data_IF_509303925034
#
_entry.id   IF_509303925034
#
_cell.length_a   1.000
_cell.length_b   1.000
_cell.length_c   1.000
_cell.angle_alpha   90.00
_cell.angle_beta   90.00
_cell.angle_gamma   90.00
#
_symmetry.space_group_name_H-M   'P 1'
#
loop_
_entity.id
_entity.type
_entity.pdbx_description
1 polymer ?
#
# COMPACT_ATOMS: atom_id res chain seq x y z
N UNK A 1 15.16 -14.09 3.28
CA UNK A 1 15.24 -11.97 3.59
C UNK A 1 14.14 -11.73 4.68
N UNK A 2 14.28 -11.09 5.76
CA UNK A 2 12.89 -10.39 5.84
C UNK A 2 12.84 -8.76 4.84
N UNK A 3 11.94 -8.57 4.28
CA UNK A 3 11.86 -7.11 3.88
C UNK A 3 11.08 -6.60 4.78
N UNK A 4 11.97 -5.54 5.00
CA UNK A 4 11.57 -4.77 5.75
C UNK A 4 10.19 -3.73 4.57
N UNK A 5 8.97 -3.91 5.41
CA UNK A 5 7.57 -3.51 4.56
C UNK A 5 7.35 -1.91 5.51
N UNK A 6 7.64 -1.09 4.53
CA UNK A 6 7.65 0.30 5.25
C UNK A 6 6.04 0.75 5.15
N UNK A 7 5.10 1.44 5.97
CA UNK A 7 4.50 1.58 6.57
C UNK A 7 3.38 3.21 6.45
N UNK A 8 3.87 3.37 5.04
CA UNK A 8 3.47 4.49 4.21
C UNK A 8 3.19 3.99 2.57
N UNK A 9 2.60 4.97 2.37
CA UNK A 9 1.90 4.84 1.14
C UNK A 9 3.46 5.13 0.14
N UNK A 10 4.30 6.03 0.40
CA UNK A 10 5.39 6.26 -0.81
C UNK A 10 6.44 4.75 -0.32
N UNK A 11 6.35 4.28 1.01
CA UNK A 11 7.23 3.16 1.26
C UNK A 11 6.56 1.98 0.03
N UNK A 12 5.50 1.64 0.24
CA UNK A 12 4.65 1.00 -0.70
C UNK A 12 5.27 0.96 -2.16
N UNK A 13 5.04 2.67 -2.91
CA UNK A 13 5.50 2.91 -4.15
C UNK A 13 6.67 2.26 -4.40
N UNK A 14 7.63 2.65 -3.75
CA UNK A 14 9.38 2.04 -3.83
C UNK A 14 9.48 0.55 -3.96
N UNK A 15 8.94 -0.02 -2.97
CA UNK A 15 8.83 -1.18 -2.47
C UNK A 15 8.12 -2.27 -4.19
N UNK A 16 7.46 -1.60 -4.65
CA UNK A 16 6.88 -2.07 -5.85
C UNK A 16 7.34 -1.34 -7.07
N UNK A 17 8.37 -0.57 -7.33
CA UNK A 17 9.28 -0.09 -8.54
C UNK A 17 10.31 -1.18 -8.32
N UNK A 18 10.61 -1.39 -7.37
CA UNK A 18 11.38 -2.16 -6.90
C UNK A 18 11.56 -4.04 -7.34
N UNK A 19 10.11 -3.97 -6.77
CA UNK A 19 9.35 -5.76 -8.21
C UNK A 19 9.66 -5.44 -9.07
N UNK A 20 9.31 -4.26 -9.72
CA UNK A 20 8.96 -4.52 -11.11
C UNK A 20 10.51 -4.27 -12.37
N UNK A 21 11.38 -4.24 -11.12
CA UNK A 21 13.01 -3.79 -11.46
C UNK A 21 13.72 -4.86 -11.39
N UNK A 22 12.87 -5.76 -10.22
CA UNK A 22 13.55 -7.17 -10.31
C UNK A 22 13.32 -8.13 -11.75
N UNK A 23 14.68 -8.51 -12.49
CA UNK A 23 14.80 -9.78 -13.33
C UNK A 23 14.25 -10.93 -13.16
N UNK A 24 13.99 -11.55 -11.94
CA UNK A 24 13.64 -12.81 -10.81
C UNK A 24 12.04 -12.26 -11.45
N UNK A 25 11.05 -11.52 -11.53
CA UNK A 25 9.86 -11.62 -11.74
C UNK A 25 9.56 -10.64 -12.92
N UNK A 26 10.52 -10.45 -13.81
CA UNK A 26 10.25 -9.74 -15.20
C UNK A 26 8.86 -11.03 -16.15
N UNK A 27 9.70 -11.82 -16.37
CA UNK A 27 8.56 -12.75 -16.88
C UNK A 27 7.15 -12.85 -16.23
N UNK A 28 6.87 -12.87 -14.90
CA UNK A 28 5.80 -12.53 -14.68
C UNK A 28 5.07 -11.74 -14.05
N UNK A 29 5.58 -10.55 -14.31
CA UNK A 29 5.08 -8.95 -14.35
C UNK A 29 5.72 -8.19 -15.47
N UNK A 30 5.72 -8.88 -16.43
CA UNK A 30 5.86 -7.90 -17.61
C UNK A 30 5.56 -9.09 -19.14
N UNK A 31 4.55 -8.75 -20.04
CA UNK A 31 4.52 -9.29 -21.34
C UNK A 31 4.85 -8.48 -22.63
N UNK A 32 5.65 -8.62 -23.03
CA UNK A 32 5.76 -7.73 -24.04
C UNK A 32 6.99 -6.81 -23.93
N UNK A 33 7.60 -6.92 -22.77
CA UNK A 33 8.22 -5.94 -21.72
C UNK A 33 7.68 -4.78 -20.93
N UNK A 34 6.06 -5.06 -21.44
CA UNK A 34 5.00 -3.87 -20.66
C UNK A 34 4.36 -4.89 -19.41
N UNK A 35 4.33 -3.82 -18.66
CA UNK A 35 3.73 -4.09 -16.97
C UNK A 35 1.83 -4.08 -17.77
N UNK A 36 1.81 -5.13 -17.90
CA UNK A 36 -0.03 -5.01 -18.02
C UNK A 36 -0.53 -6.17 -16.93
N UNK A 37 -0.75 -5.37 -16.11
CA UNK A 37 -1.15 -5.84 -14.74
C UNK A 37 -2.23 -5.39 -14.14
N UNK A 38 -3.11 -5.68 -13.54
CA UNK A 38 -3.92 -5.46 -13.17
C UNK A 38 -3.54 -5.24 -10.88
N UNK A 39 -3.33 -4.13 -10.84
CA UNK A 39 -2.87 -3.83 -9.92
C UNK A 39 -4.27 -3.85 -8.35
N UNK A 40 -4.35 -4.60 -7.19
CA UNK A 40 -5.19 -4.67 -6.11
C UNK A 40 -4.33 -4.45 -4.83
N UNK A 41 -4.07 -3.37 -4.23
CA UNK A 41 -3.68 -2.99 -3.05
C UNK A 41 -4.05 -3.16 -2.12
N UNK A 42 -4.17 -4.25 -0.96
CA UNK A 42 -4.84 -4.23 0.22
C UNK A 42 -4.07 -4.24 1.23
N UNK A 43 -4.39 -2.72 1.90
CA UNK A 43 -3.57 -2.53 2.84
C UNK A 43 -4.28 -2.22 4.14
N UNK A 44 -3.77 -2.46 5.09
CA UNK A 44 -3.96 -2.84 6.69
C UNK A 44 -3.63 -0.99 7.24
N UNK A 45 -4.16 0.15 6.48
CA UNK A 45 -3.43 1.21 6.69
C UNK A 45 -4.23 2.14 7.46
N UNK A 46 -3.11 3.17 8.30
CA UNK A 46 -3.85 4.56 9.24
C UNK A 46 -4.02 5.52 7.89
N UNK A 47 -3.78 6.27 8.69
CA UNK A 47 -3.88 7.98 7.98
C UNK A 47 -2.87 7.90 6.93
N UNK A 48 -1.88 7.09 6.93
CA UNK A 48 -0.68 7.70 6.35
C UNK A 48 -0.78 7.05 5.17
N UNK A 49 -1.54 6.13 5.04
CA UNK A 49 -1.91 4.74 3.82
C UNK A 49 -3.04 4.75 3.22
N UNK A 50 -4.17 5.63 3.61
CA UNK A 50 -5.43 5.82 3.13
C UNK A 50 -5.79 6.81 2.02
N UNK A 51 -6.31 6.24 1.13
CA UNK A 51 -6.19 6.66 -0.37
C UNK A 51 -7.36 7.73 -0.57
N UNK A 52 -8.19 8.45 0.72
CA UNK A 52 -8.53 9.41 1.02
C UNK A 52 -7.91 10.80 0.95
N UNK A 53 -6.76 10.65 1.00
CA UNK A 53 -5.95 11.46 1.63
C UNK A 53 -5.31 12.27 0.32
N UNK A 54 -5.03 13.36 -0.21
CA UNK A 54 -4.28 13.80 -1.38
C UNK A 54 -3.35 13.99 -1.85
N UNK A 55 -2.54 13.95 -0.72
CA UNK A 55 -0.86 13.41 -0.38
C UNK A 55 -0.95 11.99 -1.48
N UNK A 56 -1.63 10.72 -1.03
CA UNK A 56 -1.39 9.09 -1.12
C UNK A 56 -2.14 9.18 -2.20
N UNK A 57 -2.98 10.42 -2.85
CA UNK A 57 -3.80 9.90 -4.39
C UNK A 57 -3.11 10.41 -5.36
N UNK A 58 -2.23 11.60 -4.89
CA UNK A 58 -1.19 12.08 -6.41
C UNK A 58 -0.03 10.88 -6.33
N UNK A 59 0.25 10.21 -5.18
CA UNK A 59 1.53 9.25 -5.29
C UNK A 59 1.34 7.82 -6.27
N UNK A 60 0.19 7.43 -5.67
CA UNK A 60 -0.91 6.43 -6.58
C UNK A 60 -0.74 6.59 -8.14
N UNK A 61 -1.13 7.95 -8.04
CA UNK A 61 -1.31 8.11 -9.66
C UNK A 61 0.01 8.55 -10.40
N UNK A 62 1.01 9.16 -9.49
CA UNK A 62 2.54 9.00 -10.01
C UNK A 62 2.93 7.61 -10.49
N UNK A 63 2.97 6.64 -9.85
CA UNK A 63 2.56 5.22 -9.68
C UNK A 63 2.23 4.55 -11.05
N UNK A 64 0.92 5.17 -11.30
CA UNK A 64 0.07 4.68 -12.03
C UNK A 64 0.27 4.85 -13.60
N UNK A 65 0.87 5.70 -13.68
CA UNK A 65 1.61 6.75 -14.81
C UNK A 65 2.77 5.93 -15.08
N UNK A 66 4.09 5.87 -14.13
CA UNK A 66 5.09 5.81 -14.48
C UNK A 66 5.27 3.98 -14.65
N UNK A 67 4.21 3.14 -14.21
CA UNK A 67 4.18 1.85 -14.59
C UNK A 67 2.95 1.38 -15.91
N UNK A 68 2.62 2.82 -16.91
CA UNK A 68 1.52 2.73 -17.64
C UNK A 68 0.93 1.02 -17.23
N UNK A 69 -0.06 1.05 -16.21
CA UNK A 69 -1.01 0.28 -15.78
C UNK A 69 -2.13 0.79 -16.42
N UNK A 70 -3.50 -0.46 -16.96
CA UNK A 70 -4.55 -0.69 -17.17
C UNK A 70 -5.14 -0.43 -15.99
N UNK A 71 -4.77 -1.14 -14.55
CA UNK A 71 -5.93 -0.74 -13.77
C UNK A 71 -4.97 -0.88 -12.21
N UNK A 72 -5.49 -0.30 -11.54
CA UNK A 72 -4.93 0.47 -10.02
C UNK A 72 -6.15 0.65 -8.97
N UNK A 73 -6.23 -0.40 -8.15
CA UNK A 73 -7.15 -0.33 -7.00
C UNK A 73 -6.16 0.14 -5.55
N UNK A 74 -6.61 0.86 -4.81
CA UNK A 74 -6.15 0.88 -3.23
C UNK A 74 -7.44 0.56 -2.15
N UNK A 75 -7.11 -0.32 -1.57
CA UNK A 75 -8.17 -0.86 -0.43
C UNK A 75 -7.32 -0.21 0.65
N UNK A 76 -7.40 0.74 1.51
CA UNK A 76 -7.60 0.69 2.93
C UNK A 76 -8.55 0.51 3.73
N UNK A 77 -7.68 -1.27 4.80
CA UNK A 77 -8.69 -1.28 6.14
C UNK A 77 -8.32 -0.07 6.93
N UNK A 78 -8.85 1.07 6.45
CA UNK A 78 -8.78 2.03 7.45
C UNK A 78 -9.78 2.12 8.88
N UNK A 79 -9.66 1.62 10.30
CA UNK A 79 -10.33 1.46 10.88
C UNK A 79 -11.26 2.47 11.77
N UNK A 80 -12.50 2.56 10.79
CA UNK A 80 -13.62 3.19 11.54
C UNK A 80 -14.03 2.02 12.87
N UNK A 81 -13.42 0.61 12.41
CA UNK A 81 -13.79 -0.94 12.54
C UNK A 81 -12.97 -1.46 14.02
N UNK A 82 -12.13 -0.82 14.18
CA UNK A 82 -10.57 -1.09 15.02
C UNK A 82 -11.35 -0.68 16.32
N UNK A 83 -12.32 0.15 16.61
CA UNK A 83 -12.95 0.27 17.47
C UNK A 83 -13.72 -0.86 18.18
N UNK A 84 -14.01 -2.00 17.19
CA UNK A 84 -15.13 -2.71 17.31
C UNK A 84 -14.01 -4.20 17.09
N UNK A 85 -13.09 -3.77 17.09
CA UNK A 85 -11.75 -5.14 17.30
C UNK A 85 -11.50 -4.91 19.27
N UNK A 86 -12.05 -6.62 19.62
CA UNK A 86 -11.31 -5.89 21.36
C UNK A 86 -9.55 -5.62 21.25
N UNK A 87 -9.07 -6.34 20.77
CA UNK A 87 -7.86 -6.21 20.86
C UNK A 87 -7.22 -5.10 20.66
N UNK A 88 -7.51 -4.39 19.55
CA UNK A 88 -6.73 -3.60 19.41
C UNK A 88 -7.53 -2.03 19.96
N UNK A 89 -9.02 -1.95 20.52
CA UNK A 89 -9.76 -1.34 21.73
C UNK A 89 -8.77 -1.49 22.74
N UNK A 90 -8.51 -2.16 23.33
CA UNK A 90 -8.09 -2.27 24.34
C UNK A 90 -6.29 -1.77 24.38
N UNK A 91 -5.63 -1.69 23.18
CA UNK A 91 -4.48 -0.88 23.14
C UNK A 91 -4.78 0.43 23.06
N UNK A 92 -5.47 0.82 22.74
CA UNK A 92 -6.10 2.26 22.64
C UNK A 92 -6.37 2.75 23.56
N UNK A 93 -6.99 2.15 24.76
CA UNK A 93 -7.67 2.00 26.22
C UNK A 93 -6.23 2.50 26.92
N UNK A 94 -4.99 1.68 26.48
CA UNK A 94 -3.70 1.63 27.43
C UNK A 94 -2.96 2.96 27.21
N UNK A 95 -3.13 3.19 25.84
CA UNK A 95 -2.22 4.12 25.46
C UNK A 95 -2.51 5.59 26.01
N UNK A 96 -4.38 5.71 25.97
CA UNK A 96 -4.65 7.03 26.61
C UNK A 96 -4.83 7.07 28.30
N UNK A 97 -3.83 5.97 29.23
CA UNK A 97 -4.07 5.56 30.51
C UNK A 97 -2.46 6.15 30.65
N UNK A 98 -1.30 6.37 29.19
CA UNK A 98 0.22 6.56 30.00
C UNK A 98 0.38 7.86 29.57
N UNK A 99 -0.50 8.86 28.75
CA UNK A 99 -0.54 10.57 28.46
C UNK A 99 -0.70 11.01 29.78
#
# INVERSE_FOLDING_TARGET
PEYFIGTSSITHIVDLESIVSNEEFSTTLKKEGKVRLIWILLVNGGPDENPKHMKNINQYAHLFRALDLDYLTIRTHASGQSAYNPVECSMASLFAKLA
#
